data_IF_615780997555
#
_entry.id   IF_615780997555
#
_cell.length_a   1.000
_cell.length_b   1.000
_cell.length_c   1.000
_cell.angle_alpha   90.00
_cell.angle_beta   90.00
_cell.angle_gamma   90.00
#
_symmetry.space_group_name_H-M   'P 1'
#
loop_
_entity.id
_entity.type
_entity.pdbx_description
1 polymer ?
#
# COMPACT_ATOMS: atom_id res chain seq x y z
N UNK A 1 1.29 -12.52 5.63
CA UNK A 1 1.51 -12.14 7.17
C UNK A 1 1.47 -13.84 7.23
N UNK A 2 1.76 -14.35 8.47
CA UNK A 2 1.56 -15.80 8.61
C UNK A 2 0.26 -16.50 9.32
N UNK A 3 -0.31 -17.03 9.32
CA UNK A 3 -1.64 -17.16 10.10
C UNK A 3 -1.28 -18.24 11.25
N UNK A 4 -0.68 -19.17 11.07
CA UNK A 4 -0.21 -19.82 11.95
C UNK A 4 0.42 -19.36 13.21
N UNK A 5 1.71 -18.79 13.39
CA UNK A 5 1.96 -17.30 14.14
C UNK A 5 1.23 -16.78 14.57
N UNK A 6 -0.10 -15.75 14.08
CA UNK A 6 -1.05 -15.22 14.46
C UNK A 6 -2.45 -16.33 15.71
N UNK A 7 -2.75 -17.37 14.90
CA UNK A 7 -3.41 -18.07 15.77
C UNK A 7 -3.07 -18.45 17.02
N UNK A 8 -1.35 -18.91 16.93
CA UNK A 8 -1.06 -19.20 18.26
C UNK A 8 -0.58 -17.73 19.21
N UNK A 9 -0.16 -16.68 18.73
CA UNK A 9 -0.22 -15.50 19.28
C UNK A 9 -1.49 -15.18 20.24
N UNK A 10 -2.56 -15.04 19.22
CA UNK A 10 -4.02 -14.83 19.81
C UNK A 10 -4.16 -15.96 20.87
N UNK A 11 -4.49 -17.37 21.11
CA UNK A 11 -4.74 -17.81 22.10
C UNK A 11 -3.86 -17.28 23.19
N UNK A 12 -3.08 -16.58 23.42
CA UNK A 12 -1.91 -16.16 24.24
C UNK A 12 -2.33 -15.35 24.64
N UNK A 13 -3.28 -14.14 24.23
CA UNK A 13 -3.96 -13.01 24.37
C UNK A 13 -4.80 -13.22 24.77
N UNK A 14 -6.05 -13.84 24.21
CA UNK A 14 -7.13 -14.83 25.05
C UNK A 14 -7.24 -14.89 26.48
N UNK A 15 -5.77 -16.08 26.94
CA UNK A 15 -5.93 -16.37 27.98
C UNK A 15 -4.90 -15.26 28.79
N UNK A 16 -4.99 -14.18 29.11
CA UNK A 16 -4.38 -12.83 29.15
C UNK A 16 -2.78 -13.43 29.73
N UNK A 17 -2.22 -14.27 29.19
CA UNK A 17 -0.95 -15.02 29.59
C UNK A 17 0.32 -14.32 28.56
N UNK A 18 1.64 -13.33 29.43
CA UNK A 18 2.17 -13.05 28.62
C UNK A 18 3.26 -13.97 27.99
N UNK A 19 3.20 -14.85 26.68
CA UNK A 19 4.01 -16.12 25.88
C UNK A 19 5.49 -15.53 26.31
N UNK A 20 6.00 -16.85 26.10
CA UNK A 20 7.84 -16.53 25.74
C UNK A 20 7.90 -16.79 24.29
N UNK A 21 7.70 -15.85 23.83
CA UNK A 21 8.21 -15.25 22.50
C UNK A 21 9.39 -15.74 21.60
N UNK A 22 10.51 -16.67 22.75
CA UNK A 22 11.75 -16.91 22.20
C UNK A 22 10.93 -18.72 21.96
N UNK A 23 10.47 -19.02 22.87
CA UNK A 23 10.14 -20.29 22.34
C UNK A 23 9.03 -20.64 21.73
N UNK A 24 7.53 -19.40 21.28
CA UNK A 24 6.86 -20.05 20.08
C UNK A 24 7.48 -19.49 18.93
N UNK A 25 8.69 -19.11 19.05
CA UNK A 25 9.59 -18.99 17.76
C UNK A 25 10.23 -19.98 16.94
N UNK A 26 10.90 -20.99 17.98
CA UNK A 26 11.28 -22.16 17.88
C UNK A 26 9.90 -23.44 17.25
N UNK A 27 9.14 -22.91 17.49
CA UNK A 27 7.80 -23.97 17.35
C UNK A 27 7.33 -23.86 16.41
N UNK A 28 7.06 -22.27 15.89
CA UNK A 28 6.68 -22.14 14.26
C UNK A 28 7.39 -21.69 13.18
N UNK A 29 9.23 -21.78 14.00
CA UNK A 29 10.65 -21.90 13.16
C UNK A 29 10.21 -20.75 12.26
N UNK A 30 10.19 -19.10 12.94
CA UNK A 30 10.41 -18.08 12.82
C UNK A 30 10.73 -17.34 13.52
N UNK A 31 11.08 -15.92 13.14
CA UNK A 31 11.65 -14.91 14.21
C UNK A 31 11.48 -14.31 15.08
N UNK A 32 12.02 -14.29 16.34
CA UNK A 32 10.95 -13.88 17.52
C UNK A 32 10.80 -12.60 17.51
N UNK A 33 11.09 -11.77 16.73
CA UNK A 33 10.37 -9.97 16.42
C UNK A 33 9.53 -10.41 15.33
N UNK A 34 9.03 -11.85 14.76
CA UNK A 34 7.67 -11.86 14.09
C UNK A 34 6.87 -12.41 15.03
N UNK A 35 6.94 -12.86 15.58
CA UNK A 35 5.50 -13.59 17.04
C UNK A 35 5.93 -12.18 18.15
N UNK A 36 7.01 -11.34 18.73
CA UNK A 36 6.69 -10.02 19.08
C UNK A 36 5.41 -9.20 18.23
N UNK A 37 6.32 -9.09 17.40
CA UNK A 37 5.28 -7.85 16.32
C UNK A 37 3.63 -8.45 16.18
N UNK A 38 3.50 -9.78 16.08
CA UNK A 38 1.88 -10.16 15.73
C UNK A 38 1.13 -10.00 17.53
N UNK A 39 2.14 -10.30 18.82
CA UNK A 39 1.56 -10.07 20.00
C UNK A 39 1.21 -8.93 19.97
N UNK A 40 1.96 -7.57 20.05
CA UNK A 40 1.76 -6.53 20.10
C UNK A 40 0.60 -5.87 19.21
N UNK A 41 0.46 -5.95 18.02
CA UNK A 41 -0.43 -5.76 17.13
C UNK A 41 -1.76 -6.33 17.36
N UNK A 42 -1.76 -7.71 18.22
CA UNK A 42 -3.53 -8.12 18.77
C UNK A 42 -3.35 -7.30 19.92
N UNK A 43 -2.69 -6.82 20.55
CA UNK A 43 -3.25 -6.25 21.70
C UNK A 43 -3.46 -5.05 21.27
N UNK A 44 -3.11 -4.28 20.28
CA UNK A 44 -3.31 -2.61 19.79
C UNK A 44 -4.61 -2.74 18.93
N UNK A 45 -4.99 -3.90 18.87
CA UNK A 45 -6.25 -4.26 17.17
C UNK A 45 -5.64 -3.91 16.35
N UNK A 46 -4.17 -3.34 15.51
CA UNK A 46 -3.84 -2.95 14.72
C UNK A 46 -3.10 -4.31 13.50
N UNK A 47 -3.78 -5.45 13.68
CA UNK A 47 -3.88 -6.61 12.89
C UNK A 47 -3.80 -6.44 11.47
N UNK A 48 -4.83 -5.51 10.85
CA UNK A 48 -5.22 -4.84 9.37
C UNK A 48 -3.81 -4.42 8.93
N UNK A 49 -3.61 -3.20 9.68
CA UNK A 49 -2.21 -2.76 9.47
C UNK A 49 -0.71 -3.92 9.22
N UNK A 50 -0.49 -4.87 9.67
CA UNK A 50 -0.05 -5.55 9.35
C UNK A 50 0.02 -6.31 8.06
N UNK A 51 -1.23 -6.54 7.41
CA UNK A 51 -2.06 -7.20 6.21
C UNK A 51 -1.43 -5.84 5.11
N UNK A 52 -1.32 -4.57 5.67
CA UNK A 52 -1.16 -3.66 4.32
C UNK A 52 0.63 -3.48 4.54
N UNK A 53 0.61 -3.29 3.17
CA UNK A 53 2.03 -3.19 3.04
C UNK A 53 1.85 -1.39 2.45
N UNK A 54 2.64 -0.91 3.72
CA UNK A 54 3.05 0.70 3.16
C UNK A 54 3.61 1.25 2.56
N UNK A 55 3.08 1.62 1.74
CA UNK A 55 3.22 1.84 -0.18
C UNK A 55 5.00 2.39 0.24
N UNK A 56 6.02 2.42 -0.09
CA UNK A 56 7.30 2.45 0.03
C UNK A 56 7.91 4.51 0.07
N UNK A 57 6.79 5.02 -0.66
CA UNK A 57 6.89 6.51 -1.05
C UNK A 57 5.96 6.94 -1.70
N UNK A 58 5.17 8.07 -0.87
CA UNK A 58 3.83 9.27 -1.12
C UNK A 58 4.34 9.34 -2.99
N UNK A 59 3.36 8.62 -3.66
CA UNK A 59 3.47 8.94 -5.42
C UNK A 59 3.86 10.57 -5.56
N UNK A 60 4.65 10.99 -6.12
CA UNK A 60 5.46 11.87 -6.52
C UNK A 60 4.50 12.61 -7.31
N UNK A 61 3.01 12.35 -8.13
CA UNK A 61 2.36 13.09 -8.08
C UNK A 61 1.30 13.53 -7.16
N UNK A 62 1.40 13.17 -6.19
CA UNK A 62 0.62 13.89 -4.66
C UNK A 62 0.58 15.85 -4.87
N UNK A 63 -1.03 15.95 -5.02
CA UNK A 63 -1.70 17.05 -5.57
C UNK A 63 -1.35 17.60 -7.33
N UNK A 64 -0.53 17.05 -8.01
CA UNK A 64 -0.86 16.75 -9.36
C UNK A 64 -2.15 16.28 -10.43
N UNK A 65 -2.71 15.11 -9.17
CA UNK A 65 -3.47 14.28 -9.93
C UNK A 65 -4.87 14.38 -10.90
N UNK A 66 -5.12 16.14 -9.67
CA UNK A 66 -6.73 16.51 -10.25
C UNK A 66 -6.32 17.31 -11.82
N UNK A 67 -5.05 18.05 -11.72
CA UNK A 67 -4.66 18.66 -12.49
C UNK A 67 -4.66 17.28 -13.63
N UNK A 68 -4.13 16.42 -13.80
CA UNK A 68 -3.80 15.66 -15.14
C UNK A 68 -5.06 15.00 -15.37
N UNK A 69 -6.16 14.82 -14.24
CA UNK A 69 -7.23 14.24 -15.01
C UNK A 69 -7.92 15.78 -15.68
N UNK A 70 -8.30 16.43 -15.47
CA UNK A 70 -8.82 17.87 -16.22
C UNK A 70 -7.96 17.33 -17.25
N UNK A 71 -7.12 17.66 -17.29
CA UNK A 71 -6.03 17.68 -19.13
C UNK A 71 -6.15 16.07 -19.75
N UNK A 72 -6.19 14.95 -19.11
CA UNK A 72 -6.67 13.97 -19.95
C UNK A 72 -8.24 14.10 -20.43
N UNK A 73 -9.22 14.55 -19.61
CA UNK A 73 -10.90 14.80 -20.09
C UNK A 73 -10.68 15.65 -21.39
N UNK A 74 -9.88 16.73 -21.39
CA UNK A 74 -9.59 17.22 -22.75
C UNK A 74 -8.81 17.12 -23.52
N UNK A 75 -8.69 15.50 -23.55
CA UNK A 75 -8.31 15.09 -24.47
C UNK A 75 -6.77 14.70 -24.65
N UNK A 76 -5.71 15.81 -23.74
CA UNK A 76 -3.86 16.34 -24.12
C UNK A 76 -3.62 14.99 -23.93
N UNK A 77 -2.01 14.91 -24.90
CA UNK A 77 -1.20 13.89 -24.87
C UNK A 77 -0.64 13.96 -23.53
N UNK A 78 -0.23 12.74 -22.74
CA UNK A 78 0.67 12.99 -21.91
C UNK A 78 2.28 13.68 -21.82
N UNK A 79 2.46 13.61 -23.07
CA UNK A 79 4.02 14.39 -23.07
C UNK A 79 3.62 15.96 -23.08
N UNK A 80 1.88 16.72 -23.63
CA UNK A 80 1.66 17.84 -23.23
C UNK A 80 1.63 18.37 -21.55
N UNK A 81 0.81 17.77 -20.94
CA UNK A 81 0.74 17.32 -19.75
C UNK A 81 2.06 17.58 -18.74
N UNK A 82 3.30 16.67 -19.31
CA UNK A 82 4.56 16.59 -18.70
C UNK A 82 5.25 17.91 -18.62
N UNK A 83 5.18 18.70 -20.04
CA UNK A 83 5.33 20.25 -20.17
C UNK A 83 4.41 21.30 -19.44
N UNK A 84 3.73 21.11 -19.31
CA UNK A 84 2.76 21.52 -18.35
C UNK A 84 2.82 21.43 -16.77
N UNK A 85 3.09 20.26 -16.18
CA UNK A 85 3.74 20.65 -15.09
C UNK A 85 5.02 20.89 -14.90
N UNK A 86 5.88 20.31 -15.37
CA UNK A 86 7.41 21.50 -15.68
C UNK A 86 7.06 22.96 -15.17
N UNK A 87 6.50 23.55 -16.14
CA UNK A 87 6.03 24.81 -15.80
C UNK A 87 5.43 25.21 -14.55
N UNK A 88 4.86 23.94 -13.79
CA UNK A 88 4.19 24.26 -12.53
C UNK A 88 5.17 23.81 -10.81
N UNK A 89 6.23 23.58 -11.60
CA UNK A 89 7.50 22.72 -10.43
C UNK A 89 7.31 21.62 -10.69
N UNK A 90 6.51 20.99 -11.68
CA UNK A 90 6.86 19.37 -11.24
C UNK A 90 8.60 18.46 -11.52
N UNK A 91 9.18 17.94 -10.64
CA UNK A 91 9.66 17.58 -10.59
C UNK A 91 10.32 15.96 -10.82
N UNK A 92 9.15 15.57 -11.09
CA UNK A 92 9.32 14.09 -11.44
C UNK A 92 9.43 13.58 -12.80
N UNK A 93 9.89 12.24 -12.93
CA UNK A 93 9.75 11.60 -14.65
C UNK A 93 8.68 11.65 -15.42
N UNK A 94 8.41 11.61 -16.83
CA UNK A 94 7.83 11.94 -18.44
C UNK A 94 7.47 10.01 -17.43
N UNK A 95 7.75 9.03 -17.38
CA UNK A 95 7.42 8.04 -16.78
C UNK A 95 5.94 7.49 -16.00
N UNK A 96 6.34 8.82 -14.85
CA UNK A 96 5.62 8.52 -13.80
C UNK A 96 4.01 8.58 -14.12
N UNK A 97 4.22 10.14 -15.11
CA UNK A 97 3.00 10.75 -16.04
C UNK A 97 2.26 9.53 -16.74
N UNK A 98 3.34 8.90 -17.84
CA UNK A 98 2.86 8.01 -18.63
C UNK A 98 1.93 6.84 -18.21
N UNK A 99 2.91 6.29 -16.71
CA UNK A 99 1.95 5.64 -16.43
C UNK A 99 1.02 5.72 -15.83
N UNK A 100 0.44 6.89 -14.86
CA UNK A 100 -0.65 7.66 -14.37
C UNK A 100 -1.89 7.47 -15.66
N UNK A 101 -1.50 8.58 -16.34
CA UNK A 101 -2.35 8.21 -17.58
C UNK A 101 -2.96 7.07 -18.62
N UNK A 102 -2.19 6.00 -18.60
CA UNK A 102 -2.45 4.65 -18.92
C UNK A 102 -3.19 3.96 -17.99
N UNK A 103 -2.79 3.87 -16.72
CA UNK A 103 -3.92 3.28 -15.51
C UNK A 103 -5.16 3.67 -15.90
N UNK A 104 -5.49 5.25 -15.83
CA UNK A 104 -6.59 5.87 -15.68
C UNK A 104 -7.67 5.58 -17.04
N UNK A 105 -6.97 5.37 -18.14
CA UNK A 105 -8.09 5.03 -19.33
C UNK A 105 -8.21 3.75 -19.45
N UNK A 106 -7.13 2.09 -18.71
CA UNK A 106 -7.64 1.11 -18.61
C UNK A 106 -8.72 1.35 -17.62
N UNK A 107 -8.89 1.66 -16.49
CA UNK A 107 -9.77 2.41 -15.50
C UNK A 107 -11.41 2.94 -16.48
N UNK A 108 -11.17 3.10 -16.86
CA UNK A 108 -11.96 4.02 -17.81
C UNK A 108 -13.02 3.05 -18.98
N UNK A 109 -12.17 2.18 -19.39
CA UNK A 109 -12.15 1.22 -20.26
C UNK A 109 -12.96 -0.15 -19.72
N UNK A 110 -12.42 0.06 -17.87
CA UNK A 110 -12.78 -1.15 -17.24
C UNK A 110 -14.24 -1.04 -16.94
N UNK A 111 -14.45 0.07 -16.93
CA UNK A 111 -15.94 0.70 -16.11
C UNK A 111 -16.77 0.49 -17.26
N UNK A 112 -16.29 0.94 -19.00
CA UNK A 112 -17.44 0.71 -19.61
C UNK A 112 -17.44 -0.44 -20.00
N UNK A 113 -17.17 -1.36 -19.78
CA UNK A 113 -17.01 -2.94 -20.10
C UNK A 113 -17.73 -3.70 -19.32
N UNK A 114 -17.69 -3.25 -18.21
CA UNK A 114 -19.12 -4.09 -16.67
C UNK A 114 -20.13 -3.12 -17.26
N UNK A 115 -21.21 -3.90 -18.43
CA UNK A 115 -22.18 -4.04 -18.90
C UNK A 115 -23.16 -4.50 -17.86
#
# INVERSE_FOLDING_TARGET
MRKDVLEGVLLHIMNEIHPNFAALAKQYNCDYRTVKRYYEAGLTGDLDKLRERKPSVPPLLHGFEEIIRDKLELNCSAASIFYFLGKKGYKGSYTTIKRYCRKYREEKVQKATIR
#
